data_IF_034390248709
#
_entry.id   IF_034390248709
#
_cell.length_a   1.000
_cell.length_b   1.000
_cell.length_c   1.000
_cell.angle_alpha   90.00
_cell.angle_beta   90.00
_cell.angle_gamma   90.00
#
_symmetry.space_group_name_H-M   'P 1'
#
loop_
_entity.id
_entity.type
_entity.pdbx_description
1 polymer ?
#
# COMPACT_ATOMS: atom_id res chain seq x y z
N UNK A 1 -5.69 14.07 -5.76
CA UNK A 1 -4.98 13.42 -5.72
C UNK A 1 -5.06 11.93 -5.88
N UNK A 2 -5.74 11.61 -4.52
CA UNK A 2 -5.61 9.94 -3.98
C UNK A 2 -6.03 9.02 -4.44
N UNK A 3 -6.98 9.16 -5.38
CA UNK A 3 -8.00 8.10 -6.62
C UNK A 3 -7.26 6.96 -6.43
N UNK A 4 -5.85 7.33 -6.73
CA UNK A 4 -5.29 5.94 -7.19
C UNK A 4 -4.53 4.99 -6.30
N UNK A 5 -4.09 5.70 -5.15
CA UNK A 5 -3.85 5.38 -3.76
C UNK A 5 -4.60 4.44 -3.18
N UNK A 6 -6.40 5.11 -3.18
CA UNK A 6 -7.24 4.79 -2.52
C UNK A 6 -7.82 3.10 -3.08
N UNK A 7 -7.20 3.19 -4.51
CA UNK A 7 -7.95 2.14 -5.65
C UNK A 7 -6.21 0.36 -4.55
N UNK A 8 -5.48 1.27 -4.70
CA UNK A 8 -4.57 0.42 -4.42
C UNK A 8 -4.68 -0.54 -2.83
N UNK A 9 -5.14 0.85 -2.03
CA UNK A 9 -5.26 0.41 -0.44
C UNK A 9 -6.65 -0.91 -0.48
N UNK A 10 -7.89 -0.56 -0.99
CA UNK A 10 -8.78 -1.63 -1.97
C UNK A 10 -7.99 -2.84 -2.11
N UNK A 11 -7.29 -2.58 -3.20
CA UNK A 11 -7.01 -3.76 -3.52
C UNK A 11 -5.89 -4.80 -2.65
N UNK A 12 -5.16 -4.00 -1.66
CA UNK A 12 -4.31 -4.41 -0.80
C UNK A 12 -5.50 -5.66 0.31
N UNK A 13 -6.41 -4.81 0.60
CA UNK A 13 -7.28 -5.64 1.42
C UNK A 13 -7.96 -6.46 1.07
N UNK A 14 -8.14 -6.78 -0.13
CA UNK A 14 -9.27 -7.68 -0.97
C UNK A 14 -7.64 -8.46 -1.34
N UNK A 15 -6.84 -8.56 -1.20
CA UNK A 15 -5.60 -9.69 -1.20
C UNK A 15 -5.50 -10.14 0.17
N UNK A 16 -6.06 -9.54 1.58
CA UNK A 16 -5.45 -10.33 2.57
C UNK A 16 -6.74 -11.38 2.84
N UNK A 17 -8.51 -10.47 2.23
CA UNK A 17 -9.51 -11.14 2.61
C UNK A 17 -9.23 -12.98 1.33
N UNK A 18 -8.50 -12.53 0.38
CA UNK A 18 -8.23 -13.90 -0.66
C UNK A 18 -7.21 -14.70 0.43
N UNK A 19 -5.92 -14.49 0.80
CA UNK A 19 -5.09 -14.96 1.70
C UNK A 19 -6.06 -15.66 2.72
N UNK A 20 -6.56 -15.32 3.42
CA UNK A 20 -8.02 -16.01 4.67
C UNK A 20 -8.37 -17.00 4.34
N UNK A 21 -9.10 -17.19 3.02
CA UNK A 21 -9.60 -18.00 2.42
C UNK A 21 -8.94 -19.05 1.67
N UNK A 22 -7.34 -18.91 1.93
CA UNK A 22 -6.19 -20.35 1.54
C UNK A 22 -6.50 -21.57 3.03
N UNK A 23 -6.71 -22.73 2.57
CA UNK A 23 -6.22 -23.79 3.49
C UNK A 23 -5.01 -24.22 3.77
N UNK A 24 -4.07 -23.69 3.04
CA UNK A 24 -2.89 -23.92 2.99
C UNK A 24 -2.04 -22.99 4.07
N UNK A 25 -1.51 -23.10 4.87
CA UNK A 25 -1.06 -22.09 6.17
C UNK A 25 0.32 -21.73 5.34
N UNK A 26 1.10 -22.57 4.86
CA UNK A 26 2.56 -22.32 3.99
C UNK A 26 2.32 -21.10 3.43
N UNK A 27 1.23 -21.69 2.45
CA UNK A 27 0.98 -20.13 1.17
C UNK A 27 0.49 -19.34 1.29
N UNK A 28 -0.12 -19.46 2.70
CA UNK A 28 -0.88 -18.28 2.97
C UNK A 28 -0.14 -17.38 3.99
N UNK A 29 1.17 -17.91 4.40
CA UNK A 29 1.86 -16.82 5.23
C UNK A 29 2.95 -16.28 3.82
N UNK A 30 3.58 -16.94 3.16
CA UNK A 30 3.85 -16.70 1.56
C UNK A 30 2.94 -14.84 1.11
N UNK A 31 1.61 -15.60 1.13
CA UNK A 31 0.69 -14.36 0.58
C UNK A 31 0.90 -13.14 1.58
N UNK A 32 0.58 -13.34 2.76
CA UNK A 32 0.19 -12.40 3.86
C UNK A 32 1.92 -11.18 3.78
N UNK A 33 2.92 -12.44 3.83
CA UNK A 33 4.50 -11.41 3.45
C UNK A 33 4.51 -10.91 2.42
N UNK A 34 4.23 -10.99 1.26
CA UNK A 34 4.02 -10.60 0.48
C UNK A 34 3.18 -9.03 0.13
N UNK A 35 1.93 -9.22 0.81
CA UNK A 35 0.93 -8.49 0.87
C UNK A 35 1.69 -7.39 1.61
N UNK A 36 1.87 -7.60 2.71
CA UNK A 36 2.36 -6.92 3.63
C UNK A 36 3.90 -6.12 3.06
N UNK A 37 4.64 -6.17 2.55
CA UNK A 37 5.36 -5.89 1.19
C UNK A 37 4.90 -4.55 0.60
N UNK A 38 4.27 -5.08 0.03
CA UNK A 38 3.49 -3.98 -1.04
C UNK A 38 2.74 -2.78 0.05
N UNK A 39 2.30 -2.84 1.13
CA UNK A 39 1.17 -2.15 1.65
C UNK A 39 2.84 -1.32 2.57
N UNK A 40 3.82 -1.56 3.01
CA UNK A 40 4.66 -0.92 3.31
C UNK A 40 5.02 -0.27 1.96
N UNK A 41 5.91 -0.61 0.42
CA UNK A 41 6.30 0.23 -0.89
C UNK A 41 5.13 1.52 -0.53
N UNK A 42 3.87 1.34 -0.46
CA UNK A 42 2.54 2.08 -1.24
C UNK A 42 2.74 3.56 -0.36
N UNK A 43 3.04 3.08 1.39
CA UNK A 43 2.57 3.90 2.33
C UNK A 43 4.11 4.82 2.38
N UNK A 44 5.21 4.33 2.00
CA UNK A 44 6.57 5.27 1.72
C UNK A 44 6.54 6.14 0.79
N UNK A 45 5.60 5.46 -0.73
CA UNK A 45 5.74 6.23 -2.07
C UNK A 45 4.70 7.40 -1.83
N UNK A 46 3.49 6.90 -0.85
CA UNK A 46 2.64 8.09 -0.15
C UNK A 46 3.12 9.20 0.68
N UNK A 47 4.07 8.67 1.65
CA UNK A 47 4.70 9.80 2.15
C UNK A 47 6.30 10.34 1.66
N UNK A 48 6.44 9.87 0.62
CA UNK A 48 7.53 10.56 -0.21
C UNK A 48 6.62 11.93 -0.79
N UNK A 49 5.74 11.06 -2.30
CA UNK A 49 4.85 12.59 -2.83
C UNK A 49 4.17 13.46 -1.40
N UNK A 50 3.86 12.96 -0.32
CA UNK A 50 3.34 14.02 0.40
C UNK A 50 4.62 15.29 0.83
N UNK A 51 5.30 14.76 1.02
CA UNK A 51 6.59 15.86 1.78
C UNK A 51 6.87 16.31 0.45
N UNK A 52 7.18 15.54 -1.41
CA UNK A 52 7.59 16.28 -2.28
C UNK A 52 7.09 17.90 -2.26
N UNK A 53 5.44 17.48 -2.39
CA UNK A 53 4.49 18.67 -2.39
C UNK A 53 4.56 19.78 -1.48
N UNK A 54 4.87 19.29 -0.05
CA UNK A 54 4.80 20.02 0.82
C UNK A 54 6.17 21.55 0.61
N UNK A 55 6.80 20.55 0.10
CA UNK A 55 8.14 21.55 -0.22
C UNK A 55 7.66 22.21 -1.31
N UNK A 56 7.68 21.99 -2.63
CA UNK A 56 6.86 22.88 -3.93
C UNK A 56 6.34 23.90 -3.19
N UNK A 57 5.30 24.26 -2.14
CA UNK A 57 4.51 24.87 -1.82
C UNK A 57 5.36 26.20 -1.08
N UNK A 58 6.16 25.31 -0.45
CA UNK A 58 6.81 26.45 0.53
C UNK A 58 8.15 27.10 -0.36
N UNK A 59 8.44 26.87 -1.29
CA UNK A 59 9.62 27.33 -2.63
C UNK A 59 8.61 28.45 -3.21
N UNK A 60 7.47 28.20 -3.01
CA UNK A 60 6.25 29.40 -4.10
C UNK A 60 5.75 30.42 -3.48
N UNK A 61 5.62 30.43 -1.91
CA UNK A 61 5.40 31.17 -1.12
C UNK A 61 6.27 32.45 -0.40
#
# INVERSE_FOLDING_TARGET
MFKNAEKISKAIDNLIKIADGLEKDERKQELVNVIHELSCVHQNVLGDLTNKSFQQENELS
#
